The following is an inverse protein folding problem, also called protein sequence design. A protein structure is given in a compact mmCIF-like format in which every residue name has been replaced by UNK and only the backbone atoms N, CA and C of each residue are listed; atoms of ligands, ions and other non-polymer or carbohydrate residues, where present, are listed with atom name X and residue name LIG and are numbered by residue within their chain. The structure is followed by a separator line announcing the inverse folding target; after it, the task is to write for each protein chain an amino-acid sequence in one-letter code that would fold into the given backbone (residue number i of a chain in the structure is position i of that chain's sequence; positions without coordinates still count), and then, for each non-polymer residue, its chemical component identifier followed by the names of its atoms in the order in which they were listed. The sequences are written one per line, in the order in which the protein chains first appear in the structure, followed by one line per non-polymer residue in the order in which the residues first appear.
data_IF_792712822990
#
_entry.id   IF_792712822990
#
_cell.length_a   1.000
_cell.length_b   1.000
_cell.length_c   1.000
_cell.angle_alpha   90.00
_cell.angle_beta   90.00
_cell.angle_gamma   90.00
#
_symmetry.space_group_name_H-M   'P 1'
#
loop_
_entity.id
_entity.type
_entity.pdbx_description
1 polymer ?
#
# COMPACT_ATOMS: atom_id res chain seq x y z
N UNK A 1 9.23 -13.62 -12.05
CA UNK A 1 9.60 -13.09 -12.80
C UNK A 1 8.82 -11.90 -13.46
N UNK A 2 9.92 -10.48 -13.02
CA UNK A 2 8.91 -9.17 -13.16
C UNK A 2 9.27 -8.62 -14.93
N UNK A 3 9.03 -8.14 -15.23
CA UNK A 3 8.91 -7.24 -16.34
C UNK A 3 8.56 -5.76 -16.40
N UNK A 4 9.34 -4.79 -16.46
CA UNK A 4 9.22 -3.45 -16.05
C UNK A 4 9.07 -2.57 -17.27
N UNK A 5 8.33 -1.93 -17.84
CA UNK A 5 7.62 -0.81 -18.89
C UNK A 5 8.24 0.23 -18.67
N UNK A 6 8.58 0.99 -19.38
CA UNK A 6 8.80 2.64 -18.88
C UNK A 6 8.26 3.29 -19.84
N UNK A 7 7.90 4.69 -19.86
CA UNK A 7 7.70 5.29 -20.94
C UNK A 7 6.85 6.13 -20.27
N UNK A 8 6.07 7.47 -21.33
CA UNK A 8 5.17 8.41 -21.36
C UNK A 8 4.04 7.82 -20.75
N UNK A 9 3.65 8.43 -19.60
CA UNK A 9 1.57 8.05 -19.20
C UNK A 9 0.97 8.07 -19.69
N UNK A 10 0.30 8.66 -20.88
CA UNK A 10 -0.38 8.61 -22.19
C UNK A 10 0.53 9.13 -23.11
N UNK A 11 0.53 8.59 -24.07
CA UNK A 11 -0.40 7.33 -24.25
C UNK A 11 0.26 6.14 -24.48
N UNK A 12 1.94 6.33 -24.11
CA UNK A 12 2.53 4.77 -24.47
C UNK A 12 2.19 3.82 -23.77
N UNK A 13 1.74 4.23 -22.31
CA UNK A 13 1.90 2.58 -21.22
C UNK A 13 0.29 2.32 -21.49
N UNK A 14 -0.82 3.27 -21.79
CA UNK A 14 -1.77 2.69 -22.08
C UNK A 14 -1.93 1.59 -23.46
N UNK A 15 -1.27 1.63 -24.48
CA UNK A 15 -1.26 1.34 -25.49
C UNK A 15 -0.18 -0.01 -24.99
N UNK A 16 0.95 -0.32 -24.30
CA UNK A 16 1.65 -1.22 -24.15
C UNK A 16 0.93 -2.14 -22.98
N UNK A 17 -0.18 -1.19 -22.14
CA UNK A 17 -0.93 -2.59 -21.21
C UNK A 17 -1.91 -3.40 -21.99
N UNK A 18 -2.52 -2.46 -23.01
CA UNK A 18 -3.66 -3.06 -24.20
C UNK A 18 -3.03 -3.75 -25.29
N UNK A 19 -1.90 -4.08 -25.08
CA UNK A 19 -0.82 -4.95 -26.63
C UNK A 19 -0.45 -6.37 -25.50
N UNK A 20 -0.18 -5.80 -24.36
CA UNK A 20 0.58 -7.16 -23.18
C UNK A 20 -0.99 -7.64 -22.69
N UNK A 21 -1.69 -6.85 -22.54
CA UNK A 21 -3.17 -7.89 -22.31
C UNK A 21 -3.47 -9.07 -23.80
N UNK A 22 -3.56 -8.58 -24.82
CA UNK A 22 -3.61 -8.65 -25.85
C UNK A 22 -3.10 -9.90 -26.49
N UNK A 23 -1.61 -9.82 -26.08
CA UNK A 23 -0.99 -10.96 -26.36
C UNK A 23 -1.13 -11.84 -25.50
N UNK A 24 -1.20 -11.91 -24.39
CA UNK A 24 -1.36 -12.76 -23.50
C UNK A 24 -3.08 -13.91 -22.98
N UNK A 25 -4.06 -13.06 -24.15
CA UNK A 25 -5.67 -13.72 -24.63
C UNK A 25 -5.48 -14.09 -25.98
N UNK A 26 -4.52 -13.96 -27.03
CA UNK A 26 -4.63 -14.14 -28.58
C UNK A 26 -4.83 -16.54 -28.44
N UNK A 27 -3.84 -16.71 -27.24
CA UNK A 27 -4.29 -18.32 -27.76
C UNK A 27 -5.46 -18.91 -26.58
N UNK A 28 -5.39 -17.91 -25.41
CA UNK A 28 -6.54 -18.48 -24.92
C UNK A 28 -7.46 -17.53 -24.32
N UNK A 29 -8.60 -17.07 -24.64
CA UNK A 29 -9.42 -16.11 -24.03
C UNK A 29 -9.94 -15.88 -22.91
N UNK A 30 -10.05 -16.94 -22.36
CA UNK A 30 -10.28 -17.45 -20.42
C UNK A 30 -8.99 -17.13 -19.77
N UNK A 31 -7.84 -17.26 -20.12
CA UNK A 31 -6.04 -17.30 -19.44
C UNK A 31 -6.78 -16.00 -18.00
N UNK A 32 -6.26 -16.14 -16.86
CA UNK A 32 -6.94 -15.43 -15.72
C UNK A 32 -5.93 -14.15 -16.01
N UNK A 33 -6.18 -13.16 -15.88
CA UNK A 33 -4.88 -11.90 -15.47
C UNK A 33 -5.82 -11.40 -14.69
N UNK A 34 -4.71 -10.54 -13.91
CA UNK A 34 -5.10 -9.12 -12.89
C UNK A 34 -4.75 -7.87 -13.42
N UNK A 35 -4.80 -6.96 -13.53
CA UNK A 35 -4.89 -5.01 -13.20
C UNK A 35 -4.80 -4.58 -12.19
N UNK A 36 -3.62 -4.81 -11.41
CA UNK A 36 -3.61 -3.74 -10.22
C UNK A 36 -3.18 -2.17 -10.80
N UNK A 37 -3.88 -1.26 -10.34
CA UNK A 37 -4.44 0.22 -9.94
C UNK A 37 -4.24 0.75 -8.53
N UNK A 38 -3.47 2.14 -8.66
CA UNK A 38 -3.55 2.87 -7.33
C UNK A 38 -5.00 3.16 -6.90
N UNK A 39 -5.98 3.56 -8.33
CA UNK A 39 -7.59 3.80 -7.55
C UNK A 39 -8.43 3.18 -8.15
N UNK A 40 -9.61 3.77 -7.77
CA UNK A 40 -11.13 3.33 -9.08
C UNK A 40 -11.20 3.63 -10.30
N UNK A 41 -10.75 4.77 -9.87
CA UNK A 41 -10.96 6.28 -11.35
C UNK A 41 -9.77 5.64 -12.56
N UNK A 42 -9.04 4.82 -11.83
CA UNK A 42 -8.20 4.52 -12.88
C UNK A 42 -8.68 3.36 -13.16
N UNK A 43 -9.59 2.35 -12.76
CA UNK A 43 -9.90 1.00 -12.50
C UNK A 43 -10.79 0.86 -13.92
N UNK A 44 -11.91 2.46 -13.65
CA UNK A 44 -13.26 2.50 -14.85
C UNK A 44 -12.25 3.15 -15.77
N UNK A 45 -10.95 3.92 -15.57
CA UNK A 45 -10.25 4.51 -17.11
C UNK A 45 -9.46 3.36 -17.66
N UNK A 46 -9.43 2.19 -16.87
CA UNK A 46 -8.47 1.13 -17.95
C UNK A 46 -9.99 0.07 -18.60
N UNK A 47 -11.07 -0.13 -17.64
CA UNK A 47 -11.84 -0.51 -18.47
C UNK A 47 -12.11 0.12 -19.90
N UNK A 48 -12.16 1.41 -19.41
CA UNK A 48 -12.50 1.92 -20.99
C UNK A 48 -12.05 2.29 -21.80
N UNK A 49 -10.38 1.59 -21.91
CA UNK A 49 -9.36 1.70 -22.77
C UNK A 49 -9.74 0.39 -23.49
N UNK A 50 -10.24 -1.08 -22.84
CA UNK A 50 -9.89 -1.83 -22.93
C UNK A 50 -11.30 -2.00 -23.63
N UNK A 51 -12.33 -1.18 -23.96
CA UNK A 51 -13.75 -1.53 -24.39
C UNK A 51 -13.53 -0.39 -25.72
N UNK A 52 -12.94 0.67 -25.49
CA UNK A 52 -12.57 1.84 -26.80
C UNK A 52 -12.18 0.85 -27.95
N UNK A 53 -10.64 0.17 -27.68
CA UNK A 53 -9.68 -0.22 -28.61
C UNK A 53 -10.63 -1.61 -29.83
N UNK A 54 -11.38 -2.04 -29.18
CA UNK A 54 -11.72 -3.76 -29.60
C UNK A 54 -13.25 -3.78 -29.62
N UNK A 55 -13.71 -4.51 -30.43
CA UNK A 55 -14.86 -4.72 -30.76
C UNK A 55 -14.87 -6.78 -30.19
N UNK A 56 -13.89 -6.92 -29.24
CA UNK A 56 -13.53 -8.09 -28.82
C UNK A 56 -13.93 -8.10 -26.93
N UNK A 57 -14.68 -9.18 -26.68
CA UNK A 57 -14.78 -9.36 -25.34
C UNK A 57 -13.62 -9.63 -24.76
N UNK A 58 -12.65 -9.25 -23.37
CA UNK A 58 -12.09 -9.57 -22.84
C UNK A 58 -12.65 -10.33 -21.20
N UNK A 59 -12.73 -11.16 -21.44
CA UNK A 59 -13.01 -12.12 -19.89
C UNK A 59 -12.30 -12.63 -19.27
N UNK A 60 -12.40 -12.83 -17.70
CA UNK A 60 -11.56 -13.47 -16.96
C UNK A 60 -10.92 -12.61 -16.42
N UNK A 61 -10.58 -11.26 -16.17
CA UNK A 61 -9.81 -10.09 -15.82
C UNK A 61 -10.12 -9.95 -14.79
N UNK A 62 -9.12 -9.55 -13.77
CA UNK A 62 -9.31 -8.78 -12.18
C UNK A 62 -9.05 -7.38 -12.59
N UNK A 63 -9.90 -6.42 -12.51
CA UNK A 63 -9.55 -4.95 -12.16
C UNK A 63 -9.56 -4.80 -10.53
N UNK A 64 -8.41 -4.59 -10.09
CA UNK A 64 -8.24 -4.37 -8.71
C UNK A 64 -7.29 -3.03 -8.14
N UNK A 65 -8.03 -2.64 -7.12
CA UNK A 65 -6.80 -1.64 -6.27
C UNK A 65 -5.71 -2.25 -5.65
N UNK A 66 -4.71 -1.61 -5.42
CA UNK A 66 -3.72 -2.23 -4.18
C UNK A 66 -4.53 -3.10 -3.14
N UNK A 67 -5.81 -2.59 -2.61
CA UNK A 67 -5.52 -2.74 -1.67
C UNK A 67 -7.24 -4.25 -1.33
N UNK A 68 -7.97 -3.80 -2.71
CA UNK A 68 -8.75 -4.70 -3.36
C UNK A 68 -8.11 -6.14 -3.03
N UNK A 69 -6.75 -5.85 -4.04
CA UNK A 69 -5.74 -7.15 -4.13
C UNK A 69 -5.12 -7.50 -2.65
N UNK A 70 -4.73 -6.75 -1.92
CA UNK A 70 -4.59 -6.91 0.01
C UNK A 70 -5.87 -7.97 0.53
N UNK A 71 -7.24 -7.14 0.61
CA UNK A 71 -8.45 -7.73 0.90
C UNK A 71 -8.62 -9.56 0.17
N UNK A 72 -8.32 -9.72 -1.27
CA UNK A 72 -8.35 -10.90 -2.06
C UNK A 72 -7.48 -12.08 -1.67
N UNK A 73 -6.05 -11.20 -1.47
CA UNK A 73 -5.02 -12.06 -0.82
C UNK A 73 -5.49 -12.75 0.51
N UNK A 74 -6.12 -11.80 1.31
CA UNK A 74 -6.30 -12.10 2.79
C UNK A 74 -7.55 -13.75 2.89
N UNK A 75 -8.47 -12.95 2.30
CA UNK A 75 -9.73 -14.14 1.98
C UNK A 75 -8.90 -15.43 0.93
N UNK A 76 -8.24 -15.45 -0.10
CA UNK A 76 -7.79 -16.58 -0.20
C UNK A 76 -6.85 -17.61 0.65
N UNK A 77 -5.78 -17.03 1.53
CA UNK A 77 -5.25 -17.72 2.37
C UNK A 77 -5.72 -18.13 3.74
N UNK A 78 -6.74 -17.69 3.68
CA UNK A 78 -7.57 -18.55 4.88
C UNK A 78 -8.98 -19.55 4.71
N UNK A 79 -8.81 -19.27 3.37
CA UNK A 79 -9.60 -20.57 2.70
C UNK A 79 -8.84 -21.96 2.53
N UNK A 80 -7.15 -21.38 2.30
CA UNK A 80 -6.70 -22.31 2.30
C UNK A 80 -6.08 -22.89 3.47
N UNK A 81 -5.77 -22.10 4.46
CA UNK A 81 -5.45 -22.54 5.74
C UNK A 81 -6.38 -23.60 6.87
N UNK A 82 -6.39 -24.56 7.15
CA UNK A 82 -6.84 -25.85 7.99
C UNK A 82 -7.48 -25.17 9.54
N UNK A 83 -6.07 -24.32 9.65
CA UNK A 83 -6.15 -23.70 10.99
C UNK A 83 -6.97 -23.04 11.40
N UNK A 84 -7.06 -22.55 13.03
CA UNK A 84 -8.33 -21.96 13.33
C UNK A 84 -7.73 -20.87 13.36
N UNK A 85 -9.73 -19.82 13.14
CA UNK A 85 -9.87 -18.69 12.56
C UNK A 85 -8.77 -17.69 13.24
N UNK A 86 -7.48 -17.41 12.91
CA UNK A 86 -6.99 -16.03 13.55
C UNK A 86 -7.80 -15.05 13.52
N UNK A 87 -7.41 -13.78 14.59
CA UNK A 87 -8.87 -12.84 14.79
C UNK A 87 -7.53 -11.72 13.22
N UNK A 88 -9.06 -11.73 12.46
CA UNK A 88 -8.77 -10.74 11.19
C UNK A 88 -9.02 -9.34 11.38
N UNK A 89 -7.48 -8.41 11.11
CA UNK A 89 -7.16 -7.32 11.31
C UNK A 89 -8.39 -6.43 11.12
N UNK A 90 -9.16 -6.01 11.80
CA UNK A 90 -10.45 -5.34 11.61
C UNK A 90 -10.01 -3.65 10.73
N UNK A 91 -10.74 -3.62 9.64
CA UNK A 91 -10.15 -2.39 9.10
C UNK A 91 -10.77 -0.85 9.40
N UNK A 92 -10.04 -0.03 9.92
CA UNK A 92 -10.45 1.18 10.49
C UNK A 92 -10.04 2.60 9.58
N UNK A 93 -11.14 3.73 9.54
CA UNK A 93 -10.60 4.82 9.03
C UNK A 93 -9.96 5.52 9.50
N UNK A 94 -9.92 6.70 9.11
CA UNK A 94 -8.57 7.86 9.47
C UNK A 94 -8.95 8.27 10.82
N UNK A 95 -10.37 8.39 10.73
CA UNK A 95 -10.83 8.91 11.71
C UNK A 95 -10.65 8.69 13.40
N UNK A 96 -10.67 7.22 13.16
CA UNK A 96 -10.65 6.02 14.15
C UNK A 96 -8.79 6.29 15.07
N UNK A 97 -8.32 6.64 14.19
CA UNK A 97 -6.84 6.95 14.28
C UNK A 97 -6.95 7.82 14.62
N UNK A 98 -7.37 9.12 14.31
CA UNK A 98 -7.31 10.69 14.69
C UNK A 98 -7.71 10.69 16.35
N UNK A 99 -9.21 9.39 16.73
CA UNK A 99 -8.96 9.64 17.87
C UNK A 99 -8.39 8.61 18.75
N UNK A 100 -7.63 7.82 17.92
CA UNK A 100 -6.66 6.94 19.02
C UNK A 100 -5.36 8.04 19.98
N UNK A 101 -4.59 8.75 18.21
CA UNK A 101 -3.78 9.70 18.85
C UNK A 101 -4.50 10.77 19.80
N UNK A 102 -5.65 11.09 19.68
CA UNK A 102 -5.86 12.55 21.08
C UNK A 102 -5.85 11.01 22.08
N UNK A 103 -6.31 10.00 22.09
CA UNK A 103 -6.58 9.47 23.32
C UNK A 103 -5.11 8.73 24.31
N UNK A 104 -4.51 8.31 23.21
CA UNK A 104 -2.79 8.45 23.61
C UNK A 104 -2.36 9.29 24.35
N UNK A 105 -2.18 10.40 23.77
CA UNK A 105 -1.94 12.00 24.13
C UNK A 105 -2.64 12.56 25.57
N UNK A 106 -3.72 12.03 25.68
CA UNK A 106 -4.47 12.18 26.92
C UNK A 106 -3.93 11.40 27.90
N UNK A 107 -3.50 10.31 27.95
CA UNK A 107 -3.07 9.34 28.82
C UNK A 107 -1.87 9.84 29.47
N UNK A 108 -1.00 10.77 28.40
CA UNK A 108 0.21 11.68 29.30
C UNK A 108 1.33 10.73 29.46
N UNK A 109 1.53 9.63 29.03
CA UNK A 109 3.04 8.82 28.72
C UNK A 109 4.18 9.55 28.89
N UNK A 110 5.18 9.13 29.47
CA UNK A 110 6.84 9.43 29.36
C UNK A 110 6.95 9.83 28.08
N UNK A 111 7.51 11.04 28.23
CA UNK A 111 8.20 11.36 26.31
C UNK A 111 7.04 11.78 25.71
N UNK A 112 5.62 11.58 25.95
CA UNK A 112 4.64 12.25 25.13
C UNK A 112 4.60 14.05 25.51
N UNK A 113 5.20 14.47 25.86
CA UNK A 113 4.98 15.85 26.97
C UNK A 113 5.00 17.16 26.01
N UNK A 114 5.82 17.39 24.81
CA UNK A 114 5.78 18.08 24.10
C UNK A 114 4.53 17.99 23.19
N UNK A 115 3.92 16.93 22.62
CA UNK A 115 2.57 16.70 22.32
C UNK A 115 1.52 17.14 23.07
N UNK A 116 1.47 17.02 24.22
CA UNK A 116 0.62 17.07 25.04
C UNK A 116 0.33 18.76 25.36
N UNK A 117 1.57 19.33 24.96
CA UNK A 117 1.82 20.88 25.02
C UNK A 117 0.55 21.70 23.61
N UNK A 118 0.58 20.91 22.64
CA UNK A 118 -0.43 21.19 21.48
C UNK A 118 -1.25 21.72 21.97
N UNK A 119 -1.79 22.96 21.10
CA UNK A 119 -3.31 23.37 21.00
C UNK A 119 -4.09 21.81 20.41
N UNK A 120 -5.28 21.79 21.35
CA UNK A 120 -6.27 20.30 21.12
C UNK A 120 -7.37 21.41 19.84
N UNK A 121 -6.75 20.98 18.68
CA UNK A 121 -7.72 20.65 17.19
C UNK A 121 -7.89 19.72 16.61
N UNK A 122 -8.97 19.94 15.80
CA UNK A 122 -9.28 18.77 15.03
C UNK A 122 -7.96 18.55 14.01
N UNK A 123 -7.81 19.85 13.70
CA UNK A 123 -6.06 19.60 12.81
C UNK A 123 -4.97 19.07 13.57
N UNK A 124 -4.67 19.20 14.61
CA UNK A 124 -3.71 18.73 15.42
C UNK A 124 -3.96 17.01 15.56
N UNK A 125 -5.30 16.70 15.85
CA UNK A 125 -4.87 15.08 16.07
C UNK A 125 -4.71 14.58 14.00
N UNK A 126 -5.69 15.34 13.02
CA UNK A 126 -5.08 14.43 11.80
C UNK A 126 -3.46 14.38 11.15
N UNK A 127 -2.99 16.23 11.71
CA UNK A 127 -1.50 16.04 11.53
C UNK A 127 -0.61 15.09 12.12
N UNK A 128 -0.79 14.88 12.98
CA UNK A 128 -0.16 13.80 14.19
C UNK A 128 -0.29 12.41 13.96
N UNK A 129 -1.96 11.83 13.01
CA UNK A 129 -1.94 10.80 12.53
C UNK A 129 -1.32 10.78 11.52
N UNK A 130 -1.65 11.58 10.59
CA UNK A 130 -0.49 11.91 9.26
C UNK A 130 0.84 11.30 9.67
N UNK A 131 1.35 12.06 10.05
CA UNK A 131 3.01 11.49 10.62
C UNK A 131 3.35 10.31 10.99
N UNK A 132 2.58 9.41 11.45
CA UNK A 132 2.50 8.25 12.53
C UNK A 132 2.14 7.59 11.47
N UNK A 133 1.36 7.32 10.34
CA UNK A 133 0.85 6.66 9.25
C UNK A 133 2.20 7.15 8.35
N UNK A 134 3.10 8.08 7.97
CA UNK A 134 4.06 8.46 7.13
C UNK A 134 5.40 7.10 7.65
N UNK A 135 5.28 7.11 8.83
CA UNK A 135 6.49 6.54 9.54
C UNK A 135 6.04 4.93 9.55
N UNK A 136 4.93 4.70 9.71
CA UNK A 136 4.62 3.43 9.82
C UNK A 136 4.64 2.88 7.90
N UNK A 137 3.92 3.44 6.93
CA UNK A 137 3.99 3.11 5.47
C UNK A 137 5.53 3.01 5.40
N UNK A 138 6.90 4.23 5.86
CA UNK A 138 8.15 3.79 5.68
C UNK A 138 9.06 2.65 6.34
N UNK A 139 7.96 1.99 6.87
CA UNK A 139 8.30 0.72 8.02
C UNK A 139 9.25 1.21 9.10
N UNK A 140 9.50 2.37 9.59
CA UNK A 140 9.95 2.79 10.67
C UNK A 140 10.19 2.01 11.73
N UNK A 141 10.68 1.12 12.68
CA UNK A 141 10.94 0.39 13.64
C UNK A 141 10.86 1.92 14.99
N UNK A 142 9.99 1.74 15.59
CA UNK A 142 9.93 2.72 16.70
C UNK A 142 11.00 2.46 17.98
N UNK A 143 11.52 1.39 18.10
CA UNK A 143 12.59 0.43 18.98
C UNK A 143 13.80 1.48 18.46
N UNK A 144 14.14 0.80 17.02
CA UNK A 144 15.39 1.58 16.51
C UNK A 144 15.56 3.22 16.32
N UNK A 145 14.29 3.66 16.27
CA UNK A 145 14.13 5.14 15.96
C UNK A 145 14.56 5.98 17.00
N UNK A 146 14.10 5.07 18.46
CA UNK A 146 14.13 5.64 19.65
C UNK A 146 15.81 5.23 19.78
N UNK A 147 16.43 4.44 19.90
CA UNK A 147 18.01 3.63 20.12
C UNK A 147 18.75 4.90 19.02
N UNK A 148 18.49 4.92 18.16
CA UNK A 148 19.40 6.55 17.42
C UNK A 148 19.35 7.55 17.73
N UNK A 149 18.09 8.25 18.10
CA UNK A 149 18.03 9.22 19.21
C UNK A 149 18.86 9.48 19.99
N UNK A 150 18.77 8.15 21.12
CA UNK A 150 20.12 8.12 22.28
C UNK A 150 21.52 7.95 22.28
N UNK A 151 21.40 7.25 20.37
CA UNK A 151 23.44 7.11 20.04
C UNK A 151 23.44 8.83 19.18
N UNK A 152 22.94 9.58 19.28
CA UNK A 152 22.94 11.06 18.85
C UNK A 152 23.09 10.95 17.41
N UNK A 153 22.61 10.11 16.63
CA UNK A 153 22.18 9.88 15.05
C UNK A 153 21.67 11.53 14.52
N UNK A 154 21.14 11.96 15.33
CA UNK A 154 20.08 13.41 15.13
C UNK A 154 20.46 14.77 15.99
N UNK A 155 20.38 15.57 14.95
CA UNK A 155 20.58 16.88 15.45
C UNK A 155 20.13 17.00 16.73
N UNK A 156 20.49 17.89 17.83
CA UNK A 156 20.34 18.26 19.43
C UNK A 156 18.70 18.97 19.62
N UNK A 157 18.81 19.64 18.53
CA UNK A 157 17.59 20.52 18.79
C UNK A 157 16.03 20.09 18.35
N UNK A 158 16.60 18.66 17.75
CA UNK A 158 14.97 18.06 17.02
C UNK A 158 14.32 16.85 18.29
N UNK A 159 15.54 16.58 18.93
CA UNK A 159 16.00 15.28 19.61
C UNK A 159 14.24 14.89 19.97
N UNK A 160 14.02 16.29 21.20
CA UNK A 160 13.04 16.48 22.58
C UNK A 160 11.48 16.03 21.63
N UNK A 161 11.54 16.79 20.58
CA UNK A 161 10.64 16.04 19.54
C UNK A 161 10.32 14.79 18.57
N UNK A 162 11.36 14.65 18.45
CA UNK A 162 11.73 13.43 17.13
C UNK A 162 10.93 12.18 18.67
N UNK A 163 11.90 12.08 19.84
CA UNK A 163 11.62 10.90 21.08
C UNK A 163 10.40 11.21 20.95
N UNK A 164 9.05 12.07 21.45
CA UNK A 164 7.48 12.59 21.22
C UNK A 164 7.22 11.71 20.09
N UNK A 165 7.80 11.82 19.08
CA UNK A 165 6.95 11.30 18.04
C UNK A 165 7.61 9.61 17.66
N UNK A 166 8.34 9.25 17.88
CA UNK A 166 8.73 8.04 17.69
C UNK A 166 7.95 7.19 19.24
N UNK A 167 8.03 7.93 20.40
CA UNK A 167 6.82 7.11 21.27
C UNK A 167 5.34 6.99 21.11
N UNK A 168 5.14 7.83 20.38
CA UNK A 168 3.62 7.79 19.67
C UNK A 168 3.10 7.29 18.75
N UNK A 169 4.18 7.09 18.01
CA UNK A 169 4.01 5.75 16.72
C UNK A 169 4.00 4.52 17.78
N UNK A 170 5.16 4.39 18.72
CA UNK A 170 5.05 2.76 19.04
C UNK A 170 3.26 2.82 19.90
N UNK A 171 3.15 3.58 20.90
CA UNK A 171 2.01 3.39 21.51
C UNK A 171 0.84 3.32 20.55
N UNK A 172 0.64 4.10 18.97
CA UNK A 172 0.18 3.82 18.08
C UNK A 172 -0.04 2.28 17.79
N UNK A 173 1.26 2.25 17.40
CA UNK A 173 1.39 0.50 16.84
C UNK A 173 0.95 -0.60 17.99
N UNK A 174 1.43 -0.49 18.96
CA UNK A 174 0.95 -1.15 20.26
C UNK A 174 -0.71 -1.23 20.48
N UNK A 175 -1.21 -0.17 20.22
CA UNK A 175 -2.71 0.06 20.64
C UNK A 175 -3.69 -0.52 19.32
N UNK A 176 -2.88 -0.13 17.99
CA UNK A 176 -3.34 -1.46 16.79
C UNK A 176 -3.59 -2.30 17.23
N UNK A 177 -2.78 -3.12 17.67
CA UNK A 177 -2.49 -4.36 17.96
C UNK A 177 -3.27 -4.91 18.78
N UNK A 178 -2.99 -4.12 19.90
CA UNK A 178 -4.03 -4.67 20.63
C UNK A 178 -5.63 -4.94 20.56
N UNK A 179 -5.92 -3.59 19.44
CA UNK A 179 -7.55 -3.44 19.39
C UNK A 179 -7.52 -4.21 17.55
N UNK A 180 -6.63 -5.03 17.05
CA UNK A 180 -6.77 -5.71 16.01
C UNK A 180 -7.50 -5.04 15.08
N UNK A 181 -6.96 -3.96 15.17
CA UNK A 181 -7.79 -2.76 14.13
C UNK A 181 -6.23 -2.23 12.93
N UNK A 182 -6.19 -1.92 11.95
CA UNK A 182 -5.11 -1.71 10.97
C UNK A 182 -6.15 -0.85 10.08
N UNK A 183 -5.21 0.20 8.73
CA UNK A 183 -5.65 0.76 7.77
C UNK A 183 -5.38 -0.26 6.86
N UNK A 184 -5.92 0.50 5.31
CA UNK A 184 -4.94 -0.91 4.50
C UNK A 184 -3.85 -1.43 4.25
N UNK A 185 -2.80 -0.49 4.31
CA UNK A 185 -1.82 -0.76 4.43
C UNK A 185 -0.76 -1.57 5.38
N UNK A 186 -1.87 -1.65 6.63
CA UNK A 186 -1.64 -3.03 7.88
C UNK A 186 -1.63 -3.88 7.11
N UNK A 187 -2.76 -4.19 6.70
CA UNK A 187 -3.17 -5.37 6.07
C UNK A 187 -2.64 -6.00 4.92
N UNK A 188 -1.65 -5.32 4.46
CA UNK A 188 -0.57 -5.62 3.11
C UNK A 188 0.63 -5.83 4.16
N UNK A 189 0.84 -5.26 4.73
CA UNK A 189 2.01 -5.87 6.00
C UNK A 189 1.41 -6.70 6.40
N UNK A 190 0.31 -7.10 6.86
CA UNK A 190 0.11 -8.45 7.51
C UNK A 190 -0.15 -9.75 7.14
N UNK A 191 -0.25 -9.52 5.75
CA UNK A 191 -0.56 -11.14 4.60
C UNK A 191 1.40 -11.52 4.87
N UNK A 192 2.38 -10.64 5.05
CA UNK A 192 3.87 -11.12 5.45
C UNK A 192 4.24 -11.09 4.09
N UNK A 193 5.49 -12.13 3.82
CA UNK A 193 6.42 -12.32 2.93
C UNK A 193 6.14 -13.45 2.20
N UNK A 194 5.68 -14.03 2.14
CA UNK A 194 5.13 -15.59 1.85
C UNK A 194 3.71 -15.73 1.82
N UNK A 195 3.56 -15.68 -0.13
CA UNK A 195 2.34 -15.59 -0.22
C UNK A 195 1.84 -16.91 -1.14
N UNK A 196 3.15 -17.96 -0.65
CA UNK A 196 3.45 -19.02 -2.06
C UNK A 196 2.37 -20.13 -2.19
N UNK A 197 0.94 -19.94 -0.66
CA UNK A 197 0.26 -20.71 -0.70
C UNK A 197 -1.30 -20.06 -1.31
N UNK A 198 -1.35 -18.61 -1.90
CA UNK A 198 -2.19 -18.39 -2.64
C UNK A 198 -2.73 -19.09 -3.70
N UNK A 199 -3.77 -19.08 -3.83
CA UNK A 199 -4.25 -19.91 -5.37
C UNK A 199 -4.95 -19.12 -5.73
N UNK A 200 -5.12 -18.11 -5.42
CA UNK A 200 -5.57 -17.17 -6.97
C UNK A 200 -3.64 -16.51 -7.49
N UNK A 201 -3.25 -16.24 -6.80
CA UNK A 201 -1.92 -15.67 -7.59
C UNK A 201 -1.34 -16.62 -8.39
N UNK A 202 -0.99 -18.20 -7.84
CA UNK A 202 -0.90 -19.17 -8.60
C UNK A 202 -1.55 -19.65 -9.56
N UNK A 203 -3.09 -19.09 -9.35
CA UNK A 203 -4.03 -19.09 -10.87
C UNK A 203 -3.63 -18.37 -12.30
N UNK A 204 -3.18 -17.02 -11.84
CA UNK A 204 -2.85 -16.03 -12.78
C UNK A 204 -1.58 -16.42 -13.97
N UNK A 205 -2.46 -16.11 -15.08
CA UNK A 205 -1.29 -16.21 -16.06
C UNK A 205 -0.58 -14.93 -16.13
N UNK A 206 -0.61 -13.43 -15.56
CA UNK A 206 0.07 -12.70 -15.60
C UNK A 206 -0.75 -11.52 -14.74
N UNK A 207 0.32 -10.90 -14.09
CA UNK A 207 -0.43 -9.50 -13.60
C UNK A 207 0.58 -8.34 -13.85
N UNK A 208 -0.37 -7.56 -14.07
CA UNK A 208 -0.29 -6.02 -14.48
C UNK A 208 0.09 -4.94 -13.30
N UNK A 209 0.66 -4.56 -12.95
CA UNK A 209 0.71 -3.22 -12.06
C UNK A 209 0.83 -1.68 -13.03
N UNK A 210 -0.34 -0.78 -13.01
CA UNK A 210 -0.41 0.13 -13.82
C UNK A 210 -0.87 1.65 -13.05
N UNK A 211 0.28 2.54 -13.64
CA UNK A 211 -0.56 3.86 -12.88
C UNK A 211 -0.06 4.31 -11.36
N UNK A 212 0.67 3.43 -10.99
CA UNK A 212 1.96 3.72 -9.69
C UNK A 212 2.96 4.53 -10.28
N UNK A 213 3.21 5.93 -9.93
CA UNK A 213 4.44 7.07 -10.03
C UNK A 213 4.94 6.53 -8.60
N UNK A 214 4.93 6.01 -7.32
CA UNK A 214 5.80 6.18 -6.11
C UNK A 214 5.02 4.64 -5.85
N UNK A 215 5.58 4.29 -4.33
CA UNK A 215 5.24 3.14 -3.51
C UNK A 215 5.78 3.56 -2.36
N UNK A 216 4.98 3.31 -1.35
CA UNK A 216 5.73 3.64 0.26
C UNK A 216 6.46 2.13 0.18
N UNK A 217 6.96 2.15 1.47
CA UNK A 217 8.16 0.86 1.66
C UNK A 217 6.79 -0.46 2.36
N UNK A 218 5.92 -0.08 2.73
CA UNK A 218 4.80 -0.92 2.69
C UNK A 218 4.25 -1.78 1.44
N UNK A 219 4.11 -0.68 0.78
CA UNK A 219 3.67 -1.12 -0.49
C UNK A 219 4.53 -2.12 -1.71
N UNK A 220 5.67 -1.42 -1.62
CA UNK A 220 7.17 -2.07 -2.17
C UNK A 220 7.48 -3.30 -1.64
N UNK A 221 7.25 -3.57 -0.13
CA UNK A 221 7.21 -5.01 0.05
C UNK A 221 6.70 -5.96 -0.08
N UNK A 222 5.13 -5.32 -0.29
CA UNK A 222 3.83 -6.39 -0.90
C UNK A 222 4.25 -6.75 -2.18
N UNK A 223 3.99 -5.72 -3.16
CA UNK A 223 4.66 -6.04 -4.47
C UNK A 223 5.76 -6.79 -4.61
N UNK A 224 6.42 -6.47 -4.54
CA UNK A 224 7.93 -7.99 -4.45
C UNK A 224 7.85 -9.12 -3.45
N UNK A 225 6.75 -9.26 -2.64
CA UNK A 225 6.00 -10.47 -2.32
C UNK A 225 5.35 -10.96 -3.37
N UNK A 226 4.48 -10.33 -3.95
CA UNK A 226 3.49 -10.67 -5.12
C UNK A 226 3.99 -11.31 -5.97
N UNK A 227 5.32 -10.32 -6.52
CA UNK A 227 6.20 -10.40 -7.60
C UNK A 227 6.71 -12.08 -7.55
N UNK A 228 7.41 -12.57 -6.63
CA UNK A 228 7.81 -14.06 -6.50
C UNK A 228 7.03 -14.52 -6.60
N UNK A 229 5.54 -14.60 -6.29
CA UNK A 229 4.59 -15.81 -6.94
C UNK A 229 4.39 -15.64 -8.08
N UNK A 230 3.63 -14.91 -8.75
CA UNK A 230 3.32 -14.48 -10.31
C UNK A 230 3.93 -13.76 -10.94
N UNK A 231 3.65 -14.19 -12.46
CA UNK A 231 4.29 -13.25 -13.92
C UNK A 231 3.92 -11.86 -13.42
N UNK A 232 4.70 -10.91 -13.55
CA UNK A 232 4.12 -9.85 -13.14
C UNK A 232 5.28 -8.58 -13.88
N UNK A 233 4.04 -7.39 -14.62
CA UNK A 233 4.67 -6.86 -15.52
C UNK A 233 4.01 -5.51 -14.83
N UNK A 234 5.32 -4.40 -14.74
CA UNK A 234 4.97 -2.98 -13.90
C UNK A 234 5.21 -1.60 -15.27
N UNK A 235 4.19 -1.15 -15.25
CA UNK A 235 4.02 0.02 -16.04
C UNK A 235 4.54 1.05 -15.54
N UNK A 236 6.15 1.53 -15.13
CA UNK A 236 6.28 2.89 -14.67
C UNK A 236 6.25 4.18 -15.60
N UNK A 237 5.41 5.04 -15.00
CA UNK A 237 5.73 6.38 -16.11
C UNK A 237 7.15 7.02 -15.85
N UNK A 238 7.94 7.00 -16.73
CA UNK A 238 8.70 7.57 -16.60
C UNK A 238 9.05 8.57 -17.99
N UNK A 239 9.41 10.17 -17.87
CA UNK A 239 10.46 10.49 -19.26
C UNK A 239 11.44 11.23 -18.86
N UNK A 240 11.99 11.17 -20.28
CA UNK A 240 13.39 12.29 -19.75
C UNK A 240 13.11 13.60 -19.90
N UNK A 241 12.12 14.26 -19.45
CA UNK A 241 11.46 15.60 -19.14
C UNK A 241 11.15 16.29 -17.66
N UNK A 242 11.63 17.37 -17.21
CA UNK A 242 11.19 18.12 -15.99
C UNK A 242 9.92 18.11 -15.72
N UNK A 243 9.68 17.13 -14.67
CA UNK A 243 8.43 17.24 -13.92
C UNK A 243 7.44 17.95 -14.07
N UNK A 244 7.66 19.63 -13.99
CA UNK A 244 6.77 20.36 -14.23
C UNK A 244 6.57 20.23 -15.51
N UNK A 245 6.59 20.09 -16.43
CA UNK A 245 6.08 19.92 -18.45
C UNK A 245 4.63 19.24 -18.23
N UNK A 246 4.28 18.62 -17.37
CA UNK A 246 2.94 17.87 -17.32
C UNK A 246 1.69 19.09 -17.16
N UNK A 247 1.77 20.21 -16.34
CA UNK A 247 1.06 21.22 -16.33
C UNK A 247 0.65 21.98 -16.95
N UNK A 248 1.16 22.42 -18.53
CA UNK A 248 0.94 23.05 -19.66
C UNK A 248 0.06 21.91 -20.52
#
# INVERSE_FOLDING_TARGET
MLRIVTGPFHPALDRALVEDIRSCKTDDPFAPLAVIVPSASLVEHVKELLTRDEPRTFLNIYFLTFHQLALRLRDDLEAVSEAAPKPTLQLADDFFFEQLVRQVIRRKLPGLEPLARLLASPGTWKGLWATVRDLKDAVVAPTTALKALTEGVFEEDDRTWLRSMFTLHAAIMEAGRSLEVGSPDDLAASLGRDLSGSSFLNGLQRLFYYGFYDLSQVQLSFFESVVRIAPTTLYFPLQDRPAFFFAR
#
